data_IF_794319086236
#
_entry.id   IF_794319086236
#
_cell.length_a   1.000
_cell.length_b   1.000
_cell.length_c   1.000
_cell.angle_alpha   90.00
_cell.angle_beta   90.00
_cell.angle_gamma   90.00
#
_symmetry.space_group_name_H-M   'P 1'
#
loop_
_entity.id
_entity.type
_entity.pdbx_description
1 polymer ?
#
# COMPACT_ATOMS: atom_id res chain seq x y z
N UNK A 1 -20.58 -47.92 28.34
CA UNK A 1 -21.61 -46.33 27.23
C UNK A 1 -20.69 -46.13 26.64
N UNK A 2 -20.67 -46.08 25.85
CA UNK A 2 -19.58 -44.84 24.69
C UNK A 2 -20.35 -44.41 23.81
N UNK A 3 -20.07 -43.04 24.38
CA UNK A 3 -20.57 -41.87 23.49
C UNK A 3 -19.91 -41.34 22.03
N UNK A 4 -20.71 -41.71 21.21
CA UNK A 4 -20.10 -41.96 19.59
C UNK A 4 -20.53 -40.19 19.30
N UNK A 5 -19.39 -39.14 19.65
CA UNK A 5 -19.22 -37.73 19.27
C UNK A 5 -18.48 -37.78 18.03
N UNK A 6 -19.44 -37.51 17.18
CA UNK A 6 -19.23 -37.37 15.53
C UNK A 6 -18.85 -36.39 15.61
N UNK A 7 -16.97 -37.23 15.08
CA UNK A 7 -15.78 -35.89 14.85
C UNK A 7 -15.61 -35.24 13.30
N UNK A 8 -14.68 -34.67 13.03
CA UNK A 8 -14.19 -34.43 11.57
C UNK A 8 -13.77 -35.64 11.33
N UNK A 9 -13.76 -36.16 9.85
CA UNK A 9 -13.17 -37.30 9.04
C UNK A 9 -12.43 -36.87 8.38
N UNK A 10 -11.27 -37.79 7.53
CA UNK A 10 -10.36 -37.41 7.19
C UNK A 10 -10.91 -38.72 6.00
N UNK A 11 -11.63 -39.51 5.73
CA UNK A 11 -12.12 -40.15 4.76
C UNK A 11 -12.46 -39.64 3.29
N UNK A 12 -12.40 -40.16 2.45
CA UNK A 12 -13.05 -39.78 0.69
C UNK A 12 -14.23 -40.24 0.94
N UNK A 13 -15.07 -41.64 1.39
CA UNK A 13 -16.57 -41.58 1.60
C UNK A 13 -17.32 -41.10 1.34
N UNK A 14 -17.51 -39.71 2.32
CA UNK A 14 -17.84 -38.72 1.74
C UNK A 14 -17.89 -38.15 0.74
N UNK A 15 -17.38 -37.91 -0.02
CA UNK A 15 -16.75 -36.94 -1.42
C UNK A 15 -17.63 -37.64 -2.22
N UNK A 16 -18.22 -37.42 -3.61
CA UNK A 16 -18.49 -37.37 -4.96
C UNK A 16 -16.98 -38.12 -5.45
N UNK A 17 -17.63 -39.07 -6.42
CA UNK A 17 -16.39 -39.61 -7.15
C UNK A 17 -15.95 -39.27 -8.52
N UNK A 18 -15.16 -39.75 -8.97
CA UNK A 18 -14.12 -38.24 -10.29
C UNK A 18 -15.44 -38.67 -11.16
N UNK A 19 -16.33 -39.53 -11.57
CA UNK A 19 -17.57 -39.22 -12.26
C UNK A 19 -18.58 -38.39 -11.78
N UNK A 20 -18.79 -37.72 -10.99
CA UNK A 20 -20.03 -37.01 -9.95
C UNK A 20 -20.70 -37.91 -9.52
N UNK A 21 -20.62 -39.65 -9.38
CA UNK A 21 -21.48 -40.30 -9.21
C UNK A 21 -21.39 -39.97 -7.26
N UNK A 22 -22.59 -40.52 -6.53
CA UNK A 22 -22.73 -40.19 -5.56
C UNK A 22 -22.12 -41.58 -4.60
N UNK A 23 -21.07 -41.78 -3.40
CA UNK A 23 -20.81 -42.90 -3.11
C UNK A 23 -21.82 -43.43 -2.08
N UNK A 24 -21.71 -44.42 -1.76
CA UNK A 24 -22.96 -44.95 -0.63
C UNK A 24 -21.93 -45.39 0.29
N UNK A 25 -21.89 -45.09 1.76
CA UNK A 25 -21.34 -45.30 2.66
C UNK A 25 -21.27 -46.86 3.34
N UNK A 26 -20.11 -47.42 3.05
CA UNK A 26 -20.78 -48.95 3.46
C UNK A 26 -20.08 -49.18 4.80
N UNK A 27 -19.64 -47.94 5.86
CA UNK A 27 -19.08 -48.48 6.97
C UNK A 27 -19.17 -46.71 7.79
N UNK A 28 -19.59 -46.98 8.54
CA UNK A 28 -19.11 -45.85 9.80
C UNK A 28 -17.47 -45.48 9.91
N UNK A 29 -17.54 -44.19 10.40
CA UNK A 29 -15.96 -43.51 10.89
C UNK A 29 -15.36 -44.11 11.55
N UNK A 30 -13.93 -44.21 11.17
CA UNK A 30 -13.02 -44.86 12.32
C UNK A 30 -12.07 -44.04 12.57
N UNK A 31 -11.75 -44.00 13.65
CA UNK A 31 -10.91 -43.46 14.38
C UNK A 31 -9.40 -43.20 14.24
N UNK A 32 -9.12 -44.19 13.48
CA UNK A 32 -7.74 -43.24 12.44
C UNK A 32 -7.74 -42.65 11.21
N UNK A 33 -9.45 -42.84 11.03
CA UNK A 33 -9.68 -41.37 10.05
C UNK A 33 -9.70 -40.19 10.92
N UNK A 34 -9.69 -39.87 11.96
CA UNK A 34 -10.04 -38.79 12.90
C UNK A 34 -9.25 -37.24 12.55
N UNK A 35 -10.13 -36.51 12.29
CA UNK A 35 -9.35 -35.06 11.90
C UNK A 35 -9.59 -33.91 13.15
N UNK A 36 -9.11 -33.81 13.59
CA UNK A 36 -9.12 -32.85 14.87
C UNK A 36 -8.97 -30.89 14.59
N UNK A 37 -9.78 -30.40 15.36
CA UNK A 37 -9.76 -28.80 14.71
C UNK A 37 -8.65 -28.30 15.03
N UNK A 38 -8.36 -27.07 13.59
CA UNK A 38 -7.26 -26.42 13.77
C UNK A 38 -6.96 -25.72 15.03
N UNK A 39 -5.22 -25.37 15.07
CA UNK A 39 -4.93 -24.69 16.61
C UNK A 39 -5.13 -23.06 16.73
N UNK A 40 -5.45 -22.36 15.07
CA UNK A 40 -5.51 -21.17 15.17
C UNK A 40 -4.15 -20.55 15.91
N UNK A 41 -3.09 -20.96 16.18
CA UNK A 41 -2.25 -20.20 16.50
C UNK A 41 -1.95 -18.82 16.87
N UNK A 42 -2.04 -18.11 18.12
CA UNK A 42 -2.26 -16.30 17.84
C UNK A 42 -0.63 -16.03 18.18
N UNK A 43 -0.16 -14.76 17.47
CA UNK A 43 0.66 -13.68 18.31
C UNK A 43 0.20 -13.54 19.46
N UNK A 44 0.90 -13.61 20.49
CA UNK A 44 0.71 -12.61 21.86
C UNK A 44 1.91 -13.54 23.16
N UNK A 45 2.31 -12.63 24.00
CA UNK A 45 3.73 -12.73 24.62
C UNK A 45 3.00 -13.79 25.98
N UNK A 46 1.38 -14.31 25.90
CA UNK A 46 1.37 -15.25 26.67
C UNK A 46 1.18 -16.96 26.46
N UNK A 47 2.31 -17.02 26.17
CA UNK A 47 2.62 -18.51 25.33
C UNK A 47 2.19 -19.56 25.90
N UNK A 48 1.08 -20.42 25.39
CA UNK A 48 0.57 -21.10 25.33
C UNK A 48 0.46 -22.42 24.44
N UNK A 49 1.22 -23.65 24.71
CA UNK A 49 1.49 -24.75 24.05
C UNK A 49 0.28 -25.95 24.88
N UNK A 50 -0.17 -26.80 24.26
CA UNK A 50 -0.99 -28.30 24.89
C UNK A 50 -0.31 -29.24 24.24
N UNK A 51 -0.01 -30.29 25.06
CA UNK A 51 0.30 -31.35 24.05
C UNK A 51 -0.84 -32.13 23.84
N UNK A 52 -1.13 -32.72 22.73
CA UNK A 52 -2.05 -33.55 22.33
C UNK A 52 -2.00 -35.32 21.93
N UNK A 53 -2.05 -35.95 22.63
CA UNK A 53 -2.02 -37.35 22.02
C UNK A 53 -3.01 -37.73 20.90
N UNK A 54 -1.69 -38.45 20.46
CA UNK A 54 -1.96 -39.25 19.03
C UNK A 54 -1.75 -40.43 18.61
N UNK A 55 -2.05 -40.97 17.73
CA UNK A 55 -2.14 -42.30 17.08
C UNK A 55 -0.29 -43.02 17.93
N UNK A 56 -0.43 -43.94 18.49
CA UNK A 56 0.68 -44.95 19.09
C UNK A 56 1.65 -44.41 20.14
N UNK A 57 0.28 -43.37 21.14
CA UNK A 57 0.92 -42.92 21.76
C UNK A 57 2.32 -41.74 21.99
N UNK A 58 2.19 -41.46 20.82
CA UNK A 58 3.03 -40.36 20.68
C UNK A 58 2.32 -39.11 21.17
N UNK A 59 3.29 -37.77 21.36
CA UNK A 59 2.58 -36.22 21.37
C UNK A 59 2.89 -35.44 20.63
N UNK A 60 1.84 -34.78 20.44
CA UNK A 60 2.12 -33.30 19.13
C UNK A 60 1.74 -32.15 19.95
N UNK A 61 2.51 -31.14 20.23
CA UNK A 61 2.50 -30.45 20.79
C UNK A 61 1.93 -28.56 19.61
N UNK A 62 0.64 -28.44 20.48
CA UNK A 62 -0.37 -27.42 19.54
C UNK A 62 -0.38 -26.53 20.40
N UNK A 63 0.52 -25.34 19.67
CA UNK A 63 0.60 -23.90 20.13
C UNK A 63 -0.74 -22.91 19.85
N UNK A 64 -0.93 -22.65 20.88
CA UNK A 64 -2.70 -21.89 20.89
C UNK A 64 -1.91 -20.31 20.55
N UNK A 65 -0.60 -19.93 21.32
CA UNK A 65 -0.20 -18.78 21.69
C UNK A 65 1.27 -18.75 21.42
N UNK A 66 2.05 -17.80 20.94
CA UNK A 66 3.22 -17.55 20.64
C UNK A 66 3.74 -16.32 20.28
N UNK A 67 5.38 -15.64 20.85
CA UNK A 67 5.44 -14.61 20.48
C UNK A 67 6.98 -14.56 20.16
N UNK A 68 7.78 -15.58 20.20
CA UNK A 68 9.07 -15.78 19.74
C UNK A 68 9.08 -16.94 18.93
N UNK A 69 10.44 -16.94 17.95
CA UNK A 69 10.47 -18.21 16.90
C UNK A 69 12.01 -18.51 16.61
N UNK A 70 12.91 -19.42 16.45
CA UNK A 70 13.98 -19.26 15.92
C UNK A 70 13.93 -19.12 14.49
N UNK A 71 14.53 -17.76 14.10
CA UNK A 71 14.71 -17.19 13.00
C UNK A 71 16.14 -17.84 12.26
N UNK A 72 16.44 -18.14 11.20
CA UNK A 72 17.79 -18.40 10.59
C UNK A 72 18.07 -17.33 9.49
N UNK A 73 19.24 -16.89 9.44
CA UNK A 73 19.79 -15.66 8.39
C UNK A 73 20.44 -16.84 7.72
N UNK A 74 19.90 -16.65 6.28
CA UNK A 74 20.45 -18.05 5.07
C UNK A 74 21.85 -17.81 4.94
N UNK A 75 22.15 -16.64 4.49
CA UNK A 75 23.30 -15.81 3.61
C UNK A 75 24.48 -15.82 4.77
N UNK A 76 24.34 -15.87 5.94
CA UNK A 76 25.28 -15.97 7.02
C UNK A 76 25.36 -16.92 8.14
N UNK A 77 24.45 -18.24 7.94
CA UNK A 77 24.13 -19.22 8.26
C UNK A 77 24.04 -18.97 9.80
N UNK A 78 23.29 -17.76 10.37
CA UNK A 78 23.40 -18.23 11.85
C UNK A 78 21.29 -17.56 11.90
N UNK A 79 21.57 -18.71 13.40
CA UNK A 79 19.94 -19.07 13.82
C UNK A 79 19.91 -18.05 15.12
N UNK A 80 19.01 -17.25 15.44
CA UNK A 80 18.56 -16.48 16.53
C UNK A 80 17.22 -16.49 16.95
N UNK A 81 16.99 -16.38 18.21
CA UNK A 81 16.09 -16.59 18.64
C UNK A 81 15.31 -14.91 18.87
N UNK A 82 14.24 -15.07 18.14
CA UNK A 82 13.93 -13.05 17.90
C UNK A 82 12.32 -12.93 18.26
N UNK A 83 12.32 -12.32 18.66
CA UNK A 83 10.52 -11.75 19.00
C UNK A 83 9.96 -11.46 17.67
N UNK A 84 8.58 -12.31 17.73
CA UNK A 84 7.46 -12.31 16.05
C UNK A 84 6.93 -11.17 16.38
N UNK A 85 6.71 -9.80 15.36
CA UNK A 85 6.09 -8.46 16.09
C UNK A 85 4.79 -8.75 15.37
N UNK A 86 4.50 -8.84 13.48
CA UNK A 86 3.61 -8.79 13.33
C UNK A 86 3.17 -9.96 12.15
N UNK A 87 2.46 -10.32 11.87
CA UNK A 87 1.99 -11.35 10.63
C UNK A 87 1.60 -10.00 9.21
N UNK A 88 2.18 -10.13 8.69
CA UNK A 88 1.77 -9.37 7.40
C UNK A 88 1.13 -9.46 6.52
N UNK A 89 1.51 -10.68 5.96
CA UNK A 89 1.51 -11.55 4.59
C UNK A 89 1.23 -13.13 4.83
N UNK A 90 0.04 -13.14 4.23
CA UNK A 90 -0.58 -14.60 3.85
C UNK A 90 -0.55 -15.08 2.74
N UNK A 91 -0.52 -16.30 2.31
CA UNK A 91 -0.64 -16.77 0.50
C UNK A 91 -2.19 -17.35 0.55
N UNK A 92 -2.44 -18.27 1.82
CA UNK A 92 -3.87 -19.48 1.55
C UNK A 92 -5.17 -17.92 2.02
N UNK A 93 -5.15 -17.38 3.20
CA UNK A 93 -5.75 -16.55 3.20
C UNK A 93 -5.59 -15.27 3.91
N UNK A 94 -6.07 -14.37 3.95
CA UNK A 94 -6.23 -12.80 4.03
C UNK A 94 -6.63 -12.22 5.72
N UNK A 95 -7.38 -13.47 5.92
CA UNK A 95 -8.16 -13.21 7.66
C UNK A 95 -6.78 -13.94 8.26
N UNK A 96 -5.88 -14.45 8.33
CA UNK A 96 -5.16 -15.31 8.86
C UNK A 96 -3.93 -13.88 9.21
N UNK A 97 -3.73 -12.62 8.07
CA UNK A 97 -3.04 -11.36 8.86
C UNK A 97 -3.67 -10.87 9.54
N UNK A 98 -5.38 -10.36 9.29
CA UNK A 98 -6.34 -9.57 10.01
C UNK A 98 -5.67 -9.82 11.55
N UNK A 99 -6.09 -11.42 11.33
CA UNK A 99 -6.38 -12.00 12.78
C UNK A 99 -4.78 -12.18 13.64
N UNK A 100 -4.12 -11.72 13.07
CA UNK A 100 -2.46 -12.24 13.47
C UNK A 100 -2.12 -13.61 13.23
N UNK A 101 -2.60 -14.55 12.50
CA UNK A 101 -2.49 -16.12 12.93
C UNK A 101 -1.25 -16.78 12.30
N UNK A 102 -0.55 -17.36 13.39
CA UNK A 102 0.60 -18.27 13.11
C UNK A 102 0.72 -19.42 12.11
N UNK A 103 1.00 -19.56 10.97
CA UNK A 103 0.71 -20.44 10.12
C UNK A 103 2.16 -20.71 9.29
N UNK A 104 2.30 -22.02 8.74
CA UNK A 104 3.41 -22.22 7.48
C UNK A 104 3.56 -21.32 6.59
N UNK A 105 4.38 -20.74 5.95
CA UNK A 105 4.15 -19.78 5.30
C UNK A 105 3.69 -18.70 5.03
N UNK A 106 3.67 -18.12 6.74
CA UNK A 106 2.80 -17.03 6.92
C UNK A 106 4.28 -16.11 7.01
N UNK A 107 4.10 -14.79 6.40
CA UNK A 107 5.40 -13.96 6.43
C UNK A 107 5.20 -13.22 7.77
N UNK A 108 6.01 -12.88 8.26
CA UNK A 108 6.04 -11.98 9.32
C UNK A 108 7.22 -11.07 9.55
N UNK A 109 6.60 -9.98 10.54
CA UNK A 109 8.39 -8.83 10.90
C UNK A 109 8.20 -9.45 12.04
N UNK A 110 9.52 -9.73 12.28
CA UNK A 110 10.47 -9.98 13.60
C UNK A 110 11.49 -8.93 14.01
N UNK A 111 12.08 -9.27 15.00
CA UNK A 111 12.61 -8.03 15.89
C UNK A 111 14.05 -8.55 15.22
N UNK A 112 14.76 -7.16 14.59
CA UNK A 112 16.20 -7.51 13.94
C UNK A 112 17.43 -7.33 14.69
N UNK A 113 17.31 -6.94 16.20
CA UNK A 113 17.98 -6.71 17.61
C UNK A 113 19.30 -7.92 17.81
N UNK A 114 18.51 -9.11 17.82
CA UNK A 114 19.64 -10.10 17.73
C UNK A 114 20.32 -10.68 16.48
N UNK A 115 19.74 -10.01 15.52
CA UNK A 115 20.63 -10.08 14.21
C UNK A 115 21.94 -8.93 14.21
N UNK A 116 21.30 -7.52 14.29
CA UNK A 116 22.24 -6.82 14.56
C UNK A 116 23.24 -6.96 15.16
N UNK A 117 23.53 -7.35 16.61
CA UNK A 117 23.94 -7.39 17.72
C UNK A 117 25.49 -8.73 17.16
N UNK A 118 24.54 -9.60 16.82
CA UNK A 118 25.54 -10.83 15.99
C UNK A 118 26.32 -10.11 15.19
N UNK A 119 25.99 -9.40 14.00
CA UNK A 119 26.90 -8.52 12.80
C UNK A 119 27.54 -8.12 13.10
N UNK A 120 27.44 -6.71 14.30
CA UNK A 120 28.42 -5.91 14.80
C UNK A 120 29.53 -7.02 15.52
N UNK A 121 29.19 -7.94 16.23
CA UNK A 121 30.14 -8.56 17.19
C UNK A 121 31.29 -9.52 15.99
N UNK A 122 30.38 -9.84 14.99
CA UNK A 122 31.25 -10.78 13.81
C UNK A 122 31.98 -10.09 12.73
N UNK A 123 31.74 -9.40 12.21
CA UNK A 123 31.91 -8.16 11.49
C UNK A 123 32.81 -6.77 12.03
N UNK A 124 32.42 -6.28 12.82
CA UNK A 124 32.90 -5.10 13.75
C UNK A 124 32.28 -4.09 13.06
N UNK A 125 31.06 -4.41 12.37
CA UNK A 125 30.42 -3.04 11.67
C UNK A 125 29.12 -2.75 11.97
N UNK A 126 28.43 -1.76 12.08
CA UNK A 126 27.35 -1.71 12.31
C UNK A 126 26.27 -1.63 11.05
N UNK A 127 25.31 -2.42 11.27
CA UNK A 127 24.23 -1.99 9.91
C UNK A 127 22.86 -1.74 10.31
N UNK A 128 22.66 -0.99 9.24
CA UNK A 128 21.16 0.01 9.32
C UNK A 128 21.47 0.97 9.78
N UNK A 129 22.57 2.24 9.66
CA UNK A 129 22.70 3.21 9.94
C UNK A 129 21.85 4.01 9.40
N UNK A 130 21.11 4.96 9.58
CA UNK A 130 19.81 6.22 8.69
C UNK A 130 20.68 6.65 7.96
N UNK A 131 20.82 7.20 7.09
CA UNK A 131 21.42 8.11 5.94
C UNK A 131 20.63 9.29 6.25
N UNK A 132 20.14 10.03 7.51
CA UNK A 132 20.50 11.41 8.11
C UNK A 132 21.56 12.06 7.26
N UNK A 133 21.34 13.22 6.64
CA UNK A 133 22.24 14.19 6.01
C UNK A 133 23.18 14.75 6.94
N UNK A 134 24.28 14.71 6.99
CA UNK A 134 25.10 15.29 8.13
C UNK A 134 26.04 14.50 9.33
N UNK A 135 27.44 13.74 9.19
CA UNK A 135 27.99 13.26 10.11
C UNK A 135 27.12 13.49 11.31
N UNK A 136 27.11 11.86 11.73
CA UNK A 136 26.72 11.63 12.68
C UNK A 136 27.65 9.77 12.62
N UNK A 137 29.16 10.28 12.08
CA UNK A 137 30.06 9.38 12.82
C UNK A 137 30.27 9.32 13.91
N UNK A 138 29.15 8.12 14.56
CA UNK A 138 29.51 7.77 16.07
C UNK A 138 31.07 7.54 16.22
N UNK A 139 31.42 8.69 17.07
CA UNK A 139 33.40 8.47 17.49
C UNK A 139 33.08 7.18 17.99
N UNK A 140 33.32 5.62 17.49
CA UNK A 140 34.52 4.79 18.25
C UNK A 140 35.05 5.21 18.98
N UNK A 141 34.74 5.20 20.25
CA UNK A 141 35.58 5.33 21.38
C UNK A 141 36.86 4.16 20.81
N UNK A 142 37.96 4.35 20.50
CA UNK A 142 38.98 3.45 20.30
C UNK A 142 39.27 2.91 21.23
N UNK A 143 38.40 1.41 21.33
CA UNK A 143 38.65 0.40 22.16
C UNK A 143 40.13 -0.17 21.70
N UNK A 144 41.09 -0.36 22.61
CA UNK A 144 42.24 -1.26 22.43
C UNK A 144 42.18 -3.01 21.86
N UNK A 145 41.68 -2.83 20.51
CA UNK A 145 41.78 -3.95 20.16
C UNK A 145 43.04 -5.16 19.76
N UNK A 146 42.75 -6.06 20.48
CA UNK A 146 44.40 -7.04 19.89
C UNK A 146 44.16 -7.21 18.31
N UNK A 147 44.99 -7.24 17.96
CA UNK A 147 46.03 -7.50 16.58
C UNK A 147 45.67 -8.50 15.75
N UNK A 148 44.88 -9.62 16.62
CA UNK A 148 44.35 -11.01 16.13
C UNK A 148 42.63 -10.94 15.95
N UNK A 149 42.44 -10.11 16.86
CA UNK A 149 40.80 -9.72 16.58
C UNK A 149 41.34 -8.81 15.03
N UNK A 150 42.15 -7.63 14.72
CA UNK A 150 42.43 -6.67 13.64
C UNK A 150 41.94 -7.74 12.04
N UNK A 151 42.76 -8.40 12.50
CA UNK A 151 43.19 -9.34 11.41
C UNK A 151 42.20 -10.11 11.00
N UNK A 152 41.46 -10.86 12.37
CA UNK A 152 40.21 -11.45 11.93
C UNK A 152 38.86 -11.09 11.32
N UNK A 153 38.93 -9.59 11.71
CA UNK A 153 37.88 -8.62 11.20
C UNK A 153 38.06 -8.17 9.48
N UNK A 154 39.18 -7.83 9.62
CA UNK A 154 39.99 -8.01 8.20
C UNK A 154 39.81 -8.84 6.80
N UNK A 155 40.36 -10.13 7.62
CA UNK A 155 39.18 -11.56 6.78
C UNK A 155 37.99 -11.10 6.76
N UNK A 156 36.84 -11.49 7.41
CA UNK A 156 36.20 -11.48 7.22
C UNK A 156 35.40 -10.70 6.86
N UNK A 157 35.85 -9.34 6.84
CA UNK A 157 35.44 -8.27 5.85
C UNK A 157 35.64 -8.19 4.33
N UNK A 158 36.36 -9.11 3.82
CA UNK A 158 36.63 -9.30 2.50
C UNK A 158 35.39 -10.26 1.72
N UNK A 159 35.50 -9.76 0.83
CA UNK A 159 33.92 -10.19 0.33
C UNK A 159 32.43 -9.69 0.78
N UNK A 160 32.43 -9.61 2.06
CA UNK A 160 30.94 -8.82 2.78
C UNK A 160 30.26 -8.35 2.11
N UNK A 161 29.06 -8.86 1.62
CA UNK A 161 27.86 -7.92 0.77
C UNK A 161 26.76 -8.25 1.10
N UNK A 162 25.81 -6.85 1.95
CA UNK A 162 24.26 -6.72 2.17
C UNK A 162 24.08 -6.86 1.30
N UNK A 163 22.30 -7.25 1.12
CA UNK A 163 21.49 -6.86 0.44
C UNK A 163 20.87 -5.60 0.29
N UNK A 164 20.80 -4.28 -0.10
CA UNK A 164 20.43 -2.93 0.19
C UNK A 164 18.90 -3.27 0.89
N UNK A 165 17.95 -3.74 0.35
CA UNK A 165 16.45 -3.74 1.36
C UNK A 165 16.64 -4.55 2.70
N UNK A 166 17.86 -5.62 2.61
CA UNK A 166 17.87 -6.51 4.56
C UNK A 166 18.32 -5.14 4.84
N UNK A 167 19.70 -4.40 4.69
CA UNK A 167 20.34 -2.71 4.87
C UNK A 167 18.93 -2.34 5.33
N UNK A 168 18.09 -1.64 4.82
CA UNK A 168 16.69 -0.59 4.97
C UNK A 168 16.16 -1.68 5.65
N UNK A 169 15.78 -2.80 6.18
CA UNK A 169 15.07 -3.37 6.74
C UNK A 169 15.73 -2.86 8.50
N UNK A 170 17.21 -3.67 8.43
CA UNK A 170 17.85 -3.17 9.57
C UNK A 170 17.67 -2.02 10.06
N UNK A 171 17.44 -0.42 9.86
CA UNK A 171 17.62 0.23 9.83
C UNK A 171 16.63 0.96 10.50
N UNK A 172 15.16 0.07 10.07
CA UNK A 172 13.82 0.28 10.76
C UNK A 172 14.11 -0.73 12.13
N UNK A 173 14.57 -1.69 12.41
CA UNK A 173 14.76 -2.51 13.12
C UNK A 173 14.25 -3.54 13.28
N UNK A 174 13.09 -4.08 12.08
CA UNK A 174 12.22 -4.94 11.56
C UNK A 174 12.63 -5.25 10.29
N UNK A 175 12.89 -6.79 10.77
CA UNK A 175 13.24 -8.32 9.26
C UNK A 175 11.98 -8.74 8.73
N UNK A 176 11.88 -8.72 7.46
CA UNK A 176 10.70 -10.21 6.87
C UNK A 176 11.47 -11.23 6.96
N UNK A 177 11.01 -12.30 7.66
CA UNK A 177 10.96 -13.65 7.56
C UNK A 177 9.40 -14.60 7.44
N UNK A 178 10.11 -15.52 6.94
CA UNK A 178 8.93 -17.03 6.62
C UNK A 178 8.59 -17.81 7.19
N UNK A 179 7.98 -17.68 8.02
CA UNK A 179 7.79 -19.41 8.91
C UNK A 179 7.83 -20.88 8.17
N UNK A 180 8.65 -21.35 8.30
CA UNK A 180 9.07 -23.00 8.12
C UNK A 180 8.06 -24.06 8.53
N UNK A 181 8.00 -23.47 10.22
CA UNK A 181 7.12 -24.42 10.97
C UNK A 181 6.18 -24.74 11.01
N UNK A 182 5.43 -25.73 11.43
CA UNK A 182 3.68 -25.94 11.64
C UNK A 182 3.60 -25.83 13.16
N UNK A 183 3.02 -24.46 13.89
CA UNK A 183 2.82 -24.60 15.44
C UNK A 183 1.63 -24.87 15.89
N UNK A 184 0.78 -25.31 15.02
CA UNK A 184 -0.16 -26.12 15.22
C UNK A 184 0.07 -27.58 15.40
N UNK A 185 1.39 -27.98 14.79
CA UNK A 185 1.58 -29.33 15.29
C UNK A 185 3.41 -29.78 15.87
N UNK A 186 3.90 -28.71 16.02
CA UNK A 186 5.50 -28.87 16.37
C UNK A 186 5.05 -27.93 17.57
N UNK A 187 4.39 -26.80 17.84
CA UNK A 187 4.50 -26.44 18.96
C UNK A 187 5.37 -24.82 19.06
N UNK A 188 6.29 -24.96 17.71
CA UNK A 188 7.21 -23.73 17.57
C UNK A 188 6.91 -23.32 16.39
N UNK A 189 7.39 -21.38 16.53
CA UNK A 189 6.96 -20.71 14.93
C UNK A 189 8.47 -19.93 14.87
N UNK A 190 9.00 -21.26 14.16
CA UNK A 190 10.70 -21.23 13.47
C UNK A 190 10.48 -20.75 12.16
N UNK A 191 11.45 -20.53 11.30
CA UNK A 191 11.52 -19.85 9.84
C UNK A 191 12.48 -19.20 9.54
N UNK A 192 12.89 -18.79 8.76
CA UNK A 192 13.87 -17.81 8.51
C UNK A 192 13.82 -16.50 7.37
N UNK A 193 15.06 -15.52 7.34
CA UNK A 193 14.50 -13.71 6.82
C UNK A 193 14.57 -14.49 5.50
N UNK A 194 13.78 -13.39 4.85
CA UNK A 194 13.68 -13.30 3.83
C UNK A 194 14.75 -12.59 3.08
N UNK A 195 15.69 -13.08 1.74
CA UNK A 195 16.70 -12.52 1.15
C UNK A 195 16.73 -12.79 -0.26
N UNK A 196 17.12 -11.51 -1.40
CA UNK A 196 17.26 -11.98 -2.46
C UNK A 196 15.87 -12.00 -2.98
N UNK A 197 15.60 -12.47 -4.33
CA UNK A 197 14.75 -12.72 -5.31
C UNK A 197 13.24 -12.93 -4.04
N UNK A 198 13.66 -13.93 -3.42
CA UNK A 198 11.92 -14.25 -2.63
C UNK A 198 12.07 -12.56 -1.71
N UNK A 199 12.46 -12.15 -1.15
CA UNK A 199 12.68 -10.75 -0.06
C UNK A 199 11.58 -9.86 -1.52
N UNK A 200 12.69 -9.27 -3.12
CA UNK A 200 11.44 -8.84 -3.90
C UNK A 200 10.48 -9.17 -4.39
N UNK A 201 10.22 -10.58 -4.10
CA UNK A 201 8.57 -10.96 -4.60
C UNK A 201 7.86 -10.37 -3.40
N UNK A 202 8.39 -10.87 -2.57
CA UNK A 202 6.86 -10.51 -0.93
C UNK A 202 7.12 -8.96 -1.11
N UNK A 203 7.76 -8.01 -1.12
CA UNK A 203 7.49 -6.94 -1.35
C UNK A 203 6.71 -6.29 -2.20
N UNK A 204 6.86 -6.60 -3.55
CA UNK A 204 6.19 -6.70 -4.47
C UNK A 204 4.41 -7.04 -4.26
N UNK A 205 4.44 -7.78 -3.71
CA UNK A 205 3.23 -8.22 -3.27
C UNK A 205 2.78 -7.85 -2.01
N UNK A 206 3.52 -7.10 -1.25
CA UNK A 206 3.14 -6.09 -0.26
C UNK A 206 2.76 -4.88 -0.64
N UNK A 207 3.34 -4.44 -1.42
CA UNK A 207 3.14 -2.94 -2.37
C UNK A 207 1.49 -2.73 -2.95
N UNK A 208 1.45 -3.69 -3.72
CA UNK A 208 0.36 -4.57 -4.74
C UNK A 208 -1.16 -4.37 -3.72
N UNK A 209 -0.91 -5.00 -2.74
CA UNK A 209 -2.34 -5.03 -1.62
C UNK A 209 -2.00 -3.81 -0.99
N UNK A 210 -1.13 -2.20 -0.87
CA UNK A 210 -1.77 -1.11 -0.11
C UNK A 210 -1.77 -0.19 -1.14
N UNK A 211 -1.48 -0.58 -2.31
CA UNK A 211 -2.13 0.23 -3.45
C UNK A 211 -3.70 -0.46 -3.95
N UNK A 212 -4.77 0.54 -4.38
CA UNK A 212 -5.36 0.44 -5.05
C UNK A 212 -4.92 0.01 -6.44
N UNK A 213 -5.40 -1.67 -6.91
CA UNK A 213 -4.30 -2.73 -7.13
C UNK A 213 -5.43 -2.15 -8.89
N UNK A 214 -6.20 -1.36 -8.79
CA UNK A 214 -6.50 -1.15 -9.94
C UNK A 214 -5.95 -0.19 -10.94
N UNK A 215 -5.57 1.08 -10.32
CA UNK A 215 -4.94 2.29 -10.54
C UNK A 215 -3.46 2.54 -10.66
N UNK A 216 -2.90 1.78 -10.08
CA UNK A 216 -0.97 2.07 -9.86
C UNK A 216 -0.31 1.94 -11.37
N UNK A 217 -0.70 1.13 -12.08
CA UNK A 217 0.27 0.95 -13.81
C UNK A 217 -0.43 2.69 -13.79
N UNK A 218 -1.57 3.22 -14.44
CA UNK A 218 -2.03 4.29 -15.05
C UNK A 218 -0.84 5.53 -14.36
N UNK A 219 -1.15 5.40 -13.18
CA UNK A 219 -0.62 6.06 -12.46
C UNK A 219 0.59 6.32 -12.05
N UNK A 220 1.66 5.51 -12.55
CA UNK A 220 2.98 5.41 -12.50
C UNK A 220 2.91 5.85 -14.46
N UNK A 221 2.26 5.51 -15.14
CA UNK A 221 2.48 5.92 -16.28
C UNK A 221 2.23 7.59 -16.71
N UNK A 222 1.70 8.18 -16.17
CA UNK A 222 1.23 9.38 -16.23
C UNK A 222 1.98 10.22 -15.42
N UNK A 223 2.62 9.76 -13.93
CA UNK A 223 3.87 10.77 -13.54
C UNK A 223 4.78 10.87 -14.55
N UNK A 224 5.14 9.49 -14.78
CA UNK A 224 6.58 10.02 -15.95
C UNK A 224 6.37 10.18 -16.77
N UNK A 225 4.98 10.53 -17.58
CA UNK A 225 4.66 11.44 -18.44
C UNK A 225 4.56 12.85 -18.28
N UNK A 226 4.25 13.27 -17.39
CA UNK A 226 3.97 14.66 -16.82
C UNK A 226 5.27 14.88 -16.35
N UNK A 227 6.36 14.51 -16.06
CA UNK A 227 8.06 14.63 -15.93
C UNK A 227 8.57 14.84 -16.97
N UNK A 228 7.87 13.93 -17.89
CA UNK A 228 9.02 13.96 -19.14
C UNK A 228 8.37 14.79 -20.63
N UNK A 229 7.13 15.15 -20.77
CA UNK A 229 6.11 16.41 -21.50
C UNK A 229 6.21 17.83 -20.49
N UNK A 230 6.07 17.79 -19.62
CA UNK A 230 5.35 19.23 -18.59
C UNK A 230 6.51 19.33 -18.03
N UNK A 231 7.50 19.68 -18.30
CA UNK A 231 8.85 20.18 -17.17
C UNK A 231 8.73 21.51 -16.48
N UNK A 232 7.67 22.49 -17.05
CA UNK A 232 7.52 23.69 -16.27
C UNK A 232 6.53 23.50 -15.92
N UNK A 233 5.70 22.21 -15.25
CA UNK A 233 4.95 22.03 -14.25
C UNK A 233 5.15 21.70 -12.48
N UNK A 234 5.76 22.19 -11.92
CA UNK A 234 5.75 21.63 -10.40
C UNK A 234 4.49 20.55 -10.15
N UNK A 235 5.45 19.04 -10.26
CA UNK A 235 4.32 17.99 -10.11
C UNK A 235 4.58 17.67 -8.54
N UNK A 236 3.56 17.54 -8.00
CA UNK A 236 3.46 16.94 -5.97
C UNK A 236 2.67 16.18 -6.38
N UNK A 237 3.70 14.73 -6.01
CA UNK A 237 3.08 13.47 -5.72
C UNK A 237 2.87 12.86 -4.72
N UNK A 238 1.04 13.17 -4.21
CA UNK A 238 0.84 12.23 -2.90
C UNK A 238 0.91 11.07 -2.79
N UNK A 239 1.36 10.33 -3.84
CA UNK A 239 1.24 8.60 -3.66
C UNK A 239 0.47 8.56 -3.78
N UNK A 240 0.09 6.56 -3.84
CA UNK A 240 -0.73 5.94 -3.47
C UNK A 240 -1.67 5.43 -2.33
N UNK A 241 -2.91 5.62 -1.79
CA UNK A 241 -2.99 5.71 -0.72
C UNK A 241 -4.30 4.05 -0.91
N UNK A 242 -3.84 3.66 0.35
CA UNK A 242 -4.64 2.05 0.83
C UNK A 242 -6.44 2.03 0.47
N UNK A 243 -7.06 3.51 0.50
CA UNK A 243 -8.24 3.64 0.70
C UNK A 243 -8.30 5.24 -0.65
N UNK A 244 -9.00 4.48 -1.80
CA UNK A 244 -9.24 5.89 -2.76
C UNK A 244 -9.45 6.86 -2.00
N UNK A 245 -10.40 7.16 -1.31
CA UNK A 245 -11.24 8.60 -0.71
C UNK A 245 -10.03 9.37 0.37
N UNK A 246 -9.19 8.70 0.92
CA UNK A 246 -7.93 9.29 1.17
C UNK A 246 -7.14 10.32 0.26
N UNK A 247 -6.89 9.64 -0.62
CA UNK A 247 -6.18 10.27 -2.46
C UNK A 247 -7.62 11.33 -2.58
N UNK A 248 -8.34 11.26 -2.71
CA UNK A 248 -9.32 12.59 -3.08
C UNK A 248 -9.28 13.52 -2.40
N UNK A 249 -9.41 13.21 -1.16
CA UNK A 249 -9.12 14.24 0.03
C UNK A 249 -7.85 14.89 -0.08
N UNK A 250 -7.08 14.26 0.14
CA UNK A 250 -5.80 15.15 0.16
C UNK A 250 -5.55 16.04 -1.41
N UNK A 251 -5.80 15.54 -2.18
CA UNK A 251 -6.18 16.14 -3.47
C UNK A 251 -6.95 17.51 -3.43
N UNK A 252 -8.18 16.86 -3.02
CA UNK A 252 -9.25 18.21 -3.17
C UNK A 252 -9.06 19.42 -2.24
N UNK A 253 -8.75 19.06 -1.04
CA UNK A 253 -7.67 19.90 0.18
C UNK A 253 -6.78 21.03 -0.33
N UNK A 254 -6.16 20.29 -0.89
CA UNK A 254 -5.38 21.25 -1.87
C UNK A 254 -5.01 22.01 -2.64
N UNK A 255 -6.21 21.91 -3.73
CA UNK A 255 -6.76 22.26 -4.56
C UNK A 255 -7.58 23.29 -4.08
N UNK A 256 -8.33 23.40 -2.88
CA UNK A 256 -9.40 24.07 -2.49
C UNK A 256 -8.81 25.44 -1.87
N UNK A 257 -7.80 25.10 -0.61
CA UNK A 257 -6.67 26.04 -0.41
C UNK A 257 -5.93 27.03 -1.45
N UNK A 258 -5.48 26.27 -2.75
CA UNK A 258 -5.22 26.75 -3.30
C UNK A 258 -6.28 28.27 -4.41
N UNK A 259 -7.48 27.67 -4.55
CA UNK A 259 -8.24 28.58 -4.90
C UNK A 259 -8.60 29.64 -4.07
N UNK A 260 -8.80 29.25 -2.93
CA UNK A 260 -8.99 30.16 -1.79
C UNK A 260 -8.07 31.42 -1.69
N UNK A 261 -6.62 30.80 -1.97
CA UNK A 261 -5.57 32.50 -1.97
C UNK A 261 -5.53 32.77 -3.26
N UNK A 262 -6.02 32.21 -3.87
CA UNK A 262 -5.57 32.29 -5.78
C UNK A 262 -5.34 33.71 -6.27
N UNK A 263 -5.75 34.97 -5.27
CA UNK A 263 -5.14 36.59 -5.87
C UNK A 263 -3.87 36.90 -6.29
N UNK A 264 -2.73 35.65 -5.54
CA UNK A 264 -1.23 36.07 -6.28
C UNK A 264 -0.62 34.33 -6.34
N UNK A 265 -1.28 33.64 -6.21
CA UNK A 265 -0.81 31.93 -6.01
C UNK A 265 -0.67 31.56 -7.75
N UNK A 266 -0.10 30.27 -7.64
CA UNK A 266 0.12 29.38 -8.57
C UNK A 266 -1.14 29.07 -9.18
N UNK A 267 -1.85 28.69 -10.17
CA UNK A 267 -2.61 27.90 -10.59
C UNK A 267 -2.31 26.66 -10.13
N UNK A 268 -3.50 25.71 -9.37
CA UNK A 268 -3.38 24.59 -8.76
C UNK A 268 -4.45 23.19 -9.88
N UNK A 269 -3.81 22.23 -9.98
CA UNK A 269 -4.50 21.52 -10.52
C UNK A 269 -4.70 19.69 -9.64
N UNK A 270 -5.32 19.02 -9.87
CA UNK A 270 -5.34 17.99 -9.78
C UNK A 270 -5.83 16.64 -10.40
N UNK A 271 -4.96 15.75 -10.61
CA UNK A 271 -5.20 14.54 -11.27
C UNK A 271 -5.29 13.15 -10.09
N UNK A 272 -6.47 12.40 -10.60
CA UNK A 272 -6.88 11.53 -9.39
C UNK A 272 -7.45 10.05 -10.13
N UNK A 273 -6.95 9.10 -9.69
CA UNK A 273 -6.98 7.89 -10.58
C UNK A 273 -7.67 6.50 -9.34
N UNK A 274 -8.55 6.15 -10.17
CA UNK A 274 -9.33 4.51 -9.05
C UNK A 274 -9.60 3.84 -10.50
N UNK A 275 -10.27 2.88 -9.69
CA UNK A 275 -10.54 1.52 -10.86
C UNK A 275 -11.89 2.01 -11.42
N UNK A 276 -12.56 2.76 -11.26
CA UNK A 276 -13.81 3.55 -11.87
C UNK A 276 -13.58 5.28 -12.29
N UNK A 277 -12.26 5.85 -11.64
CA UNK A 277 -12.59 7.17 -11.25
C UNK A 277 -13.88 8.07 -10.76
N UNK A 278 -14.85 7.38 -10.70
CA UNK A 278 -16.24 8.24 -10.13
C UNK A 278 -16.52 8.30 -8.84
N UNK A 279 -15.80 7.43 -7.90
CA UNK A 279 -15.72 7.57 -6.73
C UNK A 279 -14.96 8.69 -5.98
N UNK A 280 -13.82 9.37 -6.82
CA UNK A 280 -12.58 9.74 -6.27
C UNK A 280 -13.17 11.46 -7.09
N UNK A 281 -14.39 11.26 -7.83
CA UNK A 281 -14.79 12.71 -8.71
C UNK A 281 -15.90 13.09 -7.95
N UNK A 282 -16.87 12.01 -6.93
CA UNK A 282 -17.88 12.20 -6.42
C UNK A 282 -17.10 12.91 -4.83
N UNK A 283 -15.58 12.30 -4.78
CA UNK A 283 -15.42 12.88 -3.11
C UNK A 283 -14.72 14.15 -3.39
N UNK A 284 -13.94 14.56 -4.11
CA UNK A 284 -13.61 15.56 -4.86
C UNK A 284 -14.58 16.85 -5.22
N UNK A 285 -15.77 16.84 -5.71
CA UNK A 285 -16.87 17.83 -5.53
C UNK A 285 -17.31 18.18 -4.68
N UNK A 286 -16.89 17.53 -3.34
CA UNK A 286 -16.82 17.90 -1.97
C UNK A 286 -16.45 18.85 -1.45
N UNK A 287 -15.49 19.54 -1.74
CA UNK A 287 -14.73 20.33 -1.46
C UNK A 287 -15.42 21.84 -2.14
N UNK A 288 -15.25 23.22 -1.29
CA UNK A 288 -15.65 24.45 -1.77
C UNK A 288 -14.62 24.88 -3.02
N UNK A 289 -15.33 24.85 -4.19
CA UNK A 289 -14.29 25.59 -5.63
C UNK A 289 -13.76 24.49 -6.23
N UNK A 290 -13.60 23.25 -6.12
CA UNK A 290 -13.79 22.38 -6.31
C UNK A 290 -14.04 21.50 -7.94
N UNK A 291 -14.14 21.57 -8.94
CA UNK A 291 -14.73 20.85 -10.00
C UNK A 291 -14.05 19.57 -11.01
N UNK A 292 -14.90 18.77 -10.43
CA UNK A 292 -13.82 17.20 -10.66
C UNK A 292 -14.72 16.63 -11.80
N UNK A 293 -13.90 16.01 -12.71
CA UNK A 293 -14.68 15.69 -14.37
C UNK A 293 -13.92 14.32 -14.21
N UNK A 294 -14.69 13.39 -14.34
CA UNK A 294 -14.65 11.91 -14.38
C UNK A 294 -14.44 11.72 -16.31
N UNK A 295 -12.56 11.88 -16.70
CA UNK A 295 -12.32 11.49 -18.45
C UNK A 295 -12.23 10.12 -18.80
N UNK A 296 -12.92 9.71 -19.75
CA UNK A 296 -13.33 8.45 -20.47
C UNK A 296 -12.51 8.65 -22.13
N UNK A 297 -11.95 9.84 -22.46
CA UNK A 297 -11.02 9.96 -23.84
C UNK A 297 -10.59 11.06 -24.20
N UNK A 298 -9.99 11.57 -24.92
CA UNK A 298 -9.00 12.50 -25.34
C UNK A 298 -10.03 14.02 -25.19
N UNK A 299 -11.57 13.54 -25.64
CA UNK A 299 -12.39 14.33 -26.51
C UNK A 299 -13.28 14.88 -25.20
N UNK A 300 -13.41 14.30 -24.23
CA UNK A 300 -14.18 14.07 -22.83
C UNK A 300 -13.24 15.33 -22.05
N UNK A 301 -11.74 15.16 -22.32
CA UNK A 301 -10.91 16.16 -21.69
C UNK A 301 -10.89 17.73 -21.56
N UNK A 302 -11.19 17.50 -22.81
CA UNK A 302 -11.02 19.10 -23.46
C UNK A 302 -12.28 19.25 -22.88
N UNK A 303 -13.85 18.56 -23.15
CA UNK A 303 -15.05 19.13 -22.81
C UNK A 303 -14.70 19.55 -20.89
N UNK A 304 -14.26 18.57 -20.33
CA UNK A 304 -14.33 18.74 -19.04
C UNK A 304 -13.49 20.30 -18.84
N UNK A 305 -12.64 20.43 -19.46
CA UNK A 305 -11.63 21.91 -19.34
C UNK A 305 -12.41 23.00 -20.22
N UNK A 306 -13.17 23.16 -21.63
CA UNK A 306 -13.78 23.80 -22.24
C UNK A 306 -14.80 24.66 -21.55
N UNK A 307 -15.83 23.13 -20.99
CA UNK A 307 -17.65 23.81 -20.67
C UNK A 307 -17.26 23.13 -19.62
N UNK A 308 -17.07 22.87 -18.82
CA UNK A 308 -17.16 22.44 -17.31
C UNK A 308 -16.00 22.94 -16.40
N UNK A 309 -15.07 23.97 -16.82
CA UNK A 309 -13.94 24.51 -16.22
C UNK A 309 -13.32 23.65 -14.92
N UNK A 310 -13.14 22.37 -15.56
CA UNK A 310 -12.49 21.48 -14.59
C UNK A 310 -11.02 21.85 -14.02
N UNK A 311 -11.26 21.80 -12.87
CA UNK A 311 -9.47 22.08 -12.20
C UNK A 311 -9.28 20.59 -11.52
N UNK A 312 -9.78 19.49 -11.32
CA UNK A 312 -9.77 18.66 -11.24
C UNK A 312 -10.19 17.35 -12.36
N UNK A 313 -8.89 16.40 -13.21
CA UNK A 313 -9.27 14.96 -13.64
C UNK A 313 -9.25 13.93 -12.96
N UNK A 314 -10.42 12.78 -13.29
CA UNK A 314 -10.14 11.82 -12.71
C UNK A 314 -10.64 10.52 -13.89
N UNK A 315 -9.63 9.70 -13.67
CA UNK A 315 -9.23 8.85 -14.46
C UNK A 315 -10.02 6.99 -14.01
N UNK A 316 -10.59 6.22 -14.51
CA UNK A 316 -10.85 5.28 -14.60
C UNK A 316 -10.24 4.17 -14.52
N UNK A 317 -9.14 3.29 -14.04
CA UNK A 317 -8.04 2.34 -14.97
C UNK A 317 -8.50 1.24 -15.22
N UNK A 318 -9.98 0.72 -14.97
CA UNK A 318 -10.61 -0.04 -15.87
C UNK A 318 -11.49 0.17 -16.86
N UNK A 319 -11.10 1.43 -17.06
CA UNK A 319 -12.09 1.77 -18.69
C UNK A 319 -11.18 2.86 -19.56
N UNK A 320 -9.89 3.79 -19.06
CA UNK A 320 -9.01 4.33 -19.98
C UNK A 320 -7.55 3.72 -19.47
N UNK A 321 -7.03 3.27 -21.12
CA UNK A 321 -5.56 3.31 -21.11
C UNK A 321 -4.55 3.96 -21.13
N UNK A 322 -3.11 3.38 -20.93
CA UNK A 322 -1.97 4.41 -20.98
C UNK A 322 -2.27 5.96 -21.81
N UNK A 323 -2.15 5.22 -22.75
CA UNK A 323 -2.00 6.48 -24.34
C UNK A 323 -2.99 7.15 -24.69
N UNK A 324 -4.91 6.54 -23.94
CA UNK A 324 -5.97 8.05 -24.11
C UNK A 324 -5.62 8.73 -22.47
N UNK A 325 -5.45 8.21 -21.86
CA UNK A 325 -5.03 8.85 -20.12
C UNK A 325 -4.08 9.95 -20.22
N UNK A 326 -2.48 9.62 -21.23
CA UNK A 326 -1.73 10.58 -21.24
C UNK A 326 -2.06 11.97 -22.35
N UNK A 327 -2.80 11.28 -23.20
CA UNK A 327 -3.07 12.33 -24.38
C UNK A 327 -4.48 13.21 -23.69
N UNK A 328 -5.22 12.42 -23.14
CA UNK A 328 -6.03 13.40 -22.48
C UNK A 328 -5.67 14.46 -21.46
N UNK A 329 -5.30 14.01 -20.42
CA UNK A 329 -4.12 14.91 -19.72
C UNK A 329 -4.10 16.45 -20.59
N UNK A 330 -2.44 15.82 -21.08
CA UNK A 330 -2.12 16.91 -22.53
C UNK A 330 -3.38 17.89 -22.66
N UNK A 331 -4.03 17.25 -23.75
CA UNK A 331 -5.89 18.11 -23.65
C UNK A 331 -5.90 19.00 -22.69
N UNK A 332 -6.21 18.30 -21.96
CA UNK A 332 -6.77 18.90 -20.59
C UNK A 332 -5.87 20.40 -20.31
N UNK A 333 -4.75 19.80 -19.79
CA UNK A 333 -3.96 20.58 -19.33
C UNK A 333 -3.71 22.06 -20.39
N UNK A 334 -3.82 21.94 -21.91
CA UNK A 334 -3.66 22.81 -22.83
C UNK A 334 -4.74 23.28 -23.35
N UNK A 335 -5.80 22.80 -23.10
CA UNK A 335 -7.30 23.68 -23.40
C UNK A 335 -7.32 24.83 -22.25
N UNK A 336 -8.19 25.83 -22.34
CA UNK A 336 -8.26 26.93 -22.20
C UNK A 336 -10.41 26.82 -21.70
N UNK A 337 -11.04 27.68 -20.62
CA UNK A 337 -12.48 27.89 -20.39
C UNK A 337 -12.53 28.31 -22.00
N UNK A 338 -14.08 27.68 -22.78
CA UNK A 338 -14.95 28.38 -23.72
C UNK A 338 -13.94 27.95 -25.20
N UNK A 339 -12.64 27.34 -24.68
CA UNK A 339 -12.09 27.26 -26.00
C UNK A 339 -12.72 26.06 -26.99
N UNK A 340 -12.86 26.73 -28.51
CA UNK A 340 -13.42 25.43 -29.58
C UNK A 340 -14.92 25.55 -29.36
N UNK A 341 -15.40 26.46 -28.07
CA UNK A 341 -16.76 26.75 -28.28
C UNK A 341 -17.85 28.02 -29.40
N UNK A 342 -18.87 27.51 -30.01
CA UNK A 342 -19.64 28.48 -30.87
C UNK A 342 -19.61 29.58 -29.83
N UNK A 343 -19.34 31.24 -30.29
CA UNK A 343 -19.71 32.12 -29.25
C UNK A 343 -20.71 32.21 -28.47
N UNK A 344 -21.82 31.78 -28.91
CA UNK A 344 -23.30 31.69 -28.40
C UNK A 344 -23.50 30.74 -27.69
N UNK A 345 -22.64 29.86 -27.88
CA UNK A 345 -21.93 28.86 -26.21
C UNK A 345 -21.25 29.14 -25.27
N UNK A 346 -20.34 30.01 -25.86
CA UNK A 346 -19.32 30.85 -25.18
C UNK A 346 -19.84 31.83 -24.24
N UNK A 347 -21.30 32.18 -24.58
CA UNK A 347 -21.71 33.66 -23.82
C UNK A 347 -22.43 32.93 -22.55
N UNK A 348 -23.37 31.47 -23.14
CA UNK A 348 -24.00 30.91 -22.29
C UNK A 348 -23.33 30.00 -21.13
N UNK A 349 -22.61 29.54 -21.77
CA UNK A 349 -21.31 28.60 -20.23
C UNK A 349 -21.07 29.26 -19.33
N UNK A 350 -20.45 30.79 -19.79
CA UNK A 350 -19.86 32.11 -19.15
C UNK A 350 -20.89 32.37 -18.15
N UNK A 351 -22.09 32.78 -18.80
CA UNK A 351 -23.14 33.50 -17.63
C UNK A 351 -23.63 31.94 -16.80
N UNK A 352 -24.05 31.13 -17.21
CA UNK A 352 -24.06 29.91 -16.26
C UNK A 352 -23.12 30.02 -15.17
N UNK A 353 -22.05 29.96 -15.39
CA UNK A 353 -20.92 29.58 -14.48
C UNK A 353 -20.72 30.96 -13.52
N UNK A 354 -21.68 32.26 -14.02
CA UNK A 354 -21.42 33.37 -12.89
C UNK A 354 -22.38 33.49 -12.04
N UNK A 355 -22.26 34.22 -10.60
CA UNK A 355 -22.75 34.17 -9.54
C UNK A 355 -24.26 34.80 -9.90
N UNK A 356 -24.85 35.17 -10.74
CA UNK A 356 -25.83 36.08 -11.71
C UNK A 356 -26.73 35.14 -12.12
N UNK A 357 -25.80 33.89 -12.59
CA UNK A 357 -26.76 32.84 -13.59
C UNK A 357 -27.58 31.97 -13.03
N UNK A 358 -27.31 31.73 -11.61
CA UNK A 358 -28.17 30.80 -10.77
C UNK A 358 -27.99 31.67 -8.96
N UNK A 359 -29.14 32.31 -9.06
CA UNK A 359 -30.11 32.89 -7.66
C UNK A 359 -28.93 33.11 -6.71
N UNK A 360 -27.28 33.78 -6.69
CA UNK A 360 -26.35 34.08 -5.85
C UNK A 360 -25.45 32.75 -5.36
N UNK A 361 -25.44 31.62 -5.88
CA UNK A 361 -24.46 30.79 -5.90
C UNK A 361 -23.12 31.07 -6.70
N UNK A 362 -22.10 31.73 -6.01
CA UNK A 362 -20.52 31.68 -6.76
C UNK A 362 -19.81 30.40 -7.30
N UNK A 363 -19.67 30.23 -8.56
CA UNK A 363 -18.98 29.31 -9.15
C UNK A 363 -17.62 29.38 -9.38
N UNK A 364 -17.24 30.79 -9.37
CA UNK A 364 -16.27 31.35 -9.65
C UNK A 364 -14.73 30.75 -8.65
N UNK A 365 -14.11 30.22 -9.45
CA UNK A 365 -13.06 29.10 -8.69
C UNK A 365 -11.43 29.39 -9.68
N UNK A 366 -11.26 29.78 -10.50
CA UNK A 366 -10.29 30.38 -11.23
C UNK A 366 -9.61 32.32 -10.70
N UNK A 367 -8.62 32.31 -10.54
CA UNK A 367 -7.96 33.89 -9.96
C UNK A 367 -8.29 34.39 -11.36
N UNK A 368 -8.64 33.38 -12.40
CA UNK A 368 -8.64 34.37 -13.61
C UNK A 368 -10.21 35.06 -14.00
N UNK A 369 -11.21 34.16 -12.85
CA UNK A 369 -12.47 35.04 -13.04
C UNK A 369 -13.02 35.83 -12.29
N UNK A 370 -11.82 35.23 -10.63
CA UNK A 370 -12.16 37.19 -9.95
C UNK A 370 -11.47 38.12 -10.70
N UNK A 371 -10.38 38.06 -11.26
CA UNK A 371 -9.96 39.16 -11.83
C UNK A 371 -10.94 39.81 -13.28
N UNK A 372 -11.19 39.03 -13.92
CA UNK A 372 -12.39 39.44 -14.61
C UNK A 372 -13.53 39.79 -14.10
N UNK A 373 -14.39 39.35 -13.17
CA UNK A 373 -15.64 39.78 -12.72
C UNK A 373 -15.22 41.68 -11.61
N UNK A 374 -14.10 41.16 -10.81
CA UNK A 374 -13.49 42.43 -10.71
C UNK A 374 -13.41 43.47 -11.60
N UNK A 375 -13.09 43.36 -12.81
CA UNK A 375 -12.91 44.41 -14.07
C UNK A 375 -14.74 45.24 -14.49
N UNK A 376 -16.19 44.92 -13.96
CA UNK A 376 -16.80 45.52 -14.44
C UNK A 376 -16.77 46.86 -13.73
N UNK A 377 -17.43 47.95 -14.62
CA UNK A 377 -17.24 49.49 -13.85
C UNK A 377 -18.48 49.40 -12.75
N UNK A 378 -18.39 49.95 -12.01
CA UNK A 378 -19.09 50.26 -10.74
C UNK A 378 -20.28 51.07 -11.26
N UNK A 379 -21.43 50.34 -11.64
CA UNK A 379 -23.15 51.38 -11.68
C UNK A 379 -22.61 52.31 -11.26
N UNK A 380 -22.90 53.62 -12.20
CA UNK A 380 -23.43 55.12 -12.27
C UNK A 380 -24.22 55.31 -10.44
N UNK A 381 -23.94 56.01 -9.66
CA UNK A 381 -24.57 56.66 -8.59
C UNK A 381 -25.81 57.42 -9.16
N UNK A 382 -26.94 57.12 -9.39
CA UNK A 382 -28.33 57.58 -9.48
C UNK A 382 -28.41 58.82 -8.81
N UNK A 383 -27.34 60.48 -9.00
CA UNK A 383 -28.17 61.36 -8.12
C UNK A 383 -28.64 62.01 -8.88
N UNK A 384 -30.12 61.77 -8.37
CA UNK A 384 -31.46 62.46 -8.51
C UNK A 384 -32.54 63.22 -7.19
N UNK A 385 -31.76 64.54 -6.98
CA UNK A 385 -32.49 64.99 -5.92
C UNK A 385 -33.94 65.12 -5.58
#
# INVERSE_FOLDING_TARGET
MLFLRAGISRDSLHKRRSTGGKQNPWRKKRKYELGRQPAMTKLSSNVCVRPVRVRGGNSKFRALRLDHGNFSWGSEAVTRKTRVLDVVYNASNNELVRTQTLVKNAIVQIDAAPFKQWYQQHYGVEVGIKKKGGAAATEEAESKQSNHLKRKLKQRNNGRKLDSHLDDQFAVGRVYACISSRPGQCGRCDGYVLEGRELEFYLKKMQKKKADSWGYSLYKALLQHLKEQHADVQVIDFGVYSKYYEAAHAVGLEVEKAAIKAITAPVVRGILICGSGQGMCVIANKFRHVYACRCTSTEDAIGCRAVNDSNIITFGARTTDDVTAKTAVDAWLATKFTEGLAANLQEHVTESMSSQGIAGLDFSHTAERRLADASLPEEEENVSA
#
